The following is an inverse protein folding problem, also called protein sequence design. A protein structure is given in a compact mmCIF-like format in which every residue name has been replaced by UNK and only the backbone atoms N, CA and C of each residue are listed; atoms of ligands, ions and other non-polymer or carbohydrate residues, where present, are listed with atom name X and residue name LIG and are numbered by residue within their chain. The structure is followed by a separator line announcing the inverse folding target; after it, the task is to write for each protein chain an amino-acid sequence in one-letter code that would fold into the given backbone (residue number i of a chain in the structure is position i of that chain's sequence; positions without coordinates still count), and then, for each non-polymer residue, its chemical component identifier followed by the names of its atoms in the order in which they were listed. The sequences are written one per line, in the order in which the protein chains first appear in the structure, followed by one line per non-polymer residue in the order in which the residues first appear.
data_IF_951899258704
#
_entry.id   IF_951899258704
#
_cell.length_a   1.000
_cell.length_b   1.000
_cell.length_c   1.000
_cell.angle_alpha   90.00
_cell.angle_beta   90.00
_cell.angle_gamma   90.00
#
_symmetry.space_group_name_H-M   'P 1'
#
loop_
_entity.id
_entity.type
_entity.pdbx_description
1 polymer ?
#
# COMPACT_ATOMS: atom_id res chain seq x y z
N UNK A 1 -43.22 -39.53 7.99
CA UNK A 1 -43.45 -38.56 6.93
C UNK A 1 -42.69 -37.40 7.46
N UNK A 2 -41.47 -37.36 7.07
CA UNK A 2 -40.08 -36.59 7.07
C UNK A 2 -40.52 -35.15 6.32
N UNK A 3 -40.54 -33.85 6.62
CA UNK A 3 -40.46 -32.84 5.63
C UNK A 3 -39.21 -32.04 6.12
N UNK A 4 -38.45 -31.92 4.85
CA UNK A 4 -37.43 -31.51 4.60
C UNK A 4 -37.69 -29.68 4.46
N UNK A 5 -36.90 -29.30 5.93
CA UNK A 5 -36.91 -27.79 6.36
C UNK A 5 -35.86 -26.73 4.76
N UNK A 6 -35.35 -27.63 3.59
CA UNK A 6 -34.72 -26.62 3.10
C UNK A 6 -35.50 -25.53 1.82
N UNK A 7 -35.77 -24.53 2.84
CA UNK A 7 -35.98 -23.56 1.86
C UNK A 7 -34.92 -22.43 1.48
N UNK A 8 -34.70 -22.72 -0.27
CA UNK A 8 -33.44 -22.23 -1.34
C UNK A 8 -33.34 -20.47 -0.98
N UNK A 9 -32.61 -20.45 0.25
CA UNK A 9 -32.66 -18.75 -0.03
C UNK A 9 -32.03 -18.50 -1.04
N UNK A 10 -32.04 -17.22 -1.80
CA UNK A 10 -31.24 -16.48 -2.96
C UNK A 10 -29.75 -16.47 -2.13
N UNK A 11 -28.74 -16.74 -2.58
CA UNK A 11 -27.07 -16.42 -2.26
C UNK A 11 -27.25 -14.86 -2.42
N UNK A 12 -27.65 -14.08 -1.60
CA UNK A 12 -26.79 -12.97 -1.53
C UNK A 12 -25.52 -12.78 -0.84
N UNK A 13 -24.56 -13.59 -1.02
CA UNK A 13 -23.38 -13.57 -0.36
C UNK A 13 -22.56 -13.72 -1.86
N UNK A 14 -23.05 -13.52 -2.92
CA UNK A 14 -22.16 -13.58 -4.45
C UNK A 14 -21.71 -11.82 -4.03
N UNK A 15 -20.53 -12.11 -3.75
CA UNK A 15 -19.45 -11.10 -3.41
C UNK A 15 -19.23 -10.29 -5.13
N UNK A 16 -20.30 -9.83 -5.01
CA UNK A 16 -20.34 -8.72 -6.73
C UNK A 16 -20.02 -7.72 -6.48
N UNK A 17 -18.24 -7.54 -6.10
CA UNK A 17 -17.58 -6.18 -5.79
C UNK A 17 -18.33 -5.20 -7.28
N UNK A 18 -19.13 -4.05 -6.38
CA UNK A 18 -19.49 -3.02 -7.55
C UNK A 18 -17.97 -2.55 -8.43
N UNK A 19 -18.59 -2.05 -10.29
CA UNK A 19 -17.74 -2.11 -10.58
C UNK A 19 -17.11 -0.43 -10.10
N UNK A 20 -17.78 0.18 -9.44
CA UNK A 20 -16.60 1.42 -8.67
C UNK A 20 -15.70 0.89 -7.87
N UNK A 21 -15.91 -0.10 -6.53
CA UNK A 21 -15.35 -0.84 -5.59
C UNK A 21 -14.13 -1.34 -6.09
N UNK A 22 -14.15 -2.08 -7.29
CA UNK A 22 -13.04 -2.77 -8.29
C UNK A 22 -12.77 -1.50 -8.31
N UNK A 23 -12.54 -0.38 -9.06
CA UNK A 23 -11.76 0.97 -9.31
C UNK A 23 -10.69 1.33 -8.18
N UNK A 24 -11.60 1.29 -7.05
CA UNK A 24 -11.09 1.69 -5.93
C UNK A 24 -10.05 0.81 -5.18
N UNK A 25 -10.86 -0.59 -5.50
CA UNK A 25 -9.15 -1.55 -4.88
C UNK A 25 -7.77 -1.82 -6.16
N UNK A 26 -8.05 -1.17 -7.32
CA UNK A 26 -7.08 -1.69 -8.21
C UNK A 26 -6.26 -0.22 -7.65
N UNK A 27 -6.85 0.75 -7.57
CA UNK A 27 -5.94 2.26 -7.41
C UNK A 27 -5.47 2.16 -6.01
N UNK A 28 -6.08 1.30 -4.65
CA UNK A 28 -5.24 1.19 -3.64
C UNK A 28 -3.90 0.17 -3.73
N UNK A 29 -4.45 -0.92 -4.67
CA UNK A 29 -3.32 -1.75 -4.70
C UNK A 29 -1.78 -1.15 -5.86
N UNK A 30 -2.71 -0.02 -6.34
CA UNK A 30 -1.39 0.60 -7.37
C UNK A 30 -0.36 1.38 -6.46
N UNK A 31 -1.35 2.28 -5.85
CA UNK A 31 -0.53 3.28 -4.53
C UNK A 31 0.59 2.01 -3.42
N UNK A 32 -0.24 1.17 -3.48
CA UNK A 32 0.93 0.44 -2.19
C UNK A 32 2.02 -0.03 -2.98
N UNK A 33 1.63 -0.81 -4.30
CA UNK A 33 3.19 -0.76 -4.83
C UNK A 33 4.01 0.23 -5.08
N UNK A 34 3.71 1.23 -5.44
CA UNK A 34 4.51 2.81 -5.83
C UNK A 34 5.27 2.89 -4.38
N UNK A 35 4.33 2.66 -3.66
CA UNK A 35 5.10 2.81 -1.86
C UNK A 35 5.54 2.19 -1.97
N UNK A 36 6.13 0.24 -1.98
CA UNK A 36 7.23 -0.42 -2.22
C UNK A 36 8.11 -0.15 -2.56
N UNK A 37 7.95 0.26 -4.44
CA UNK A 37 8.70 0.50 -5.05
C UNK A 37 9.24 1.32 -4.54
N UNK A 38 8.87 3.13 -4.18
CA UNK A 38 9.61 3.97 -3.88
C UNK A 38 10.87 3.68 -2.49
N UNK A 39 10.10 3.04 -1.60
CA UNK A 39 11.24 2.24 -0.61
C UNK A 39 12.38 1.72 -0.84
N UNK A 40 12.50 0.53 -1.78
CA UNK A 40 13.04 0.00 -2.96
C UNK A 40 14.22 1.02 -3.27
N UNK A 41 13.45 1.91 -3.91
CA UNK A 41 14.46 2.91 -4.87
C UNK A 41 15.40 3.65 -3.60
N UNK A 42 14.93 3.91 -2.61
CA UNK A 42 15.42 4.75 -1.10
C UNK A 42 16.60 3.83 -0.63
N UNK A 43 16.05 2.96 -0.44
CA UNK A 43 17.75 1.90 0.29
C UNK A 43 18.30 1.32 -0.78
N UNK A 44 17.91 1.58 -2.17
CA UNK A 44 19.28 0.58 -3.14
C UNK A 44 19.91 2.16 -3.55
N UNK A 45 19.54 3.10 -3.32
CA UNK A 45 20.41 4.54 -3.73
C UNK A 45 21.23 4.28 -2.26
N UNK A 46 20.95 4.55 -1.07
CA UNK A 46 22.00 4.59 -0.01
C UNK A 46 22.83 3.35 0.09
N UNK A 47 22.45 1.91 -0.27
CA UNK A 47 23.74 1.22 -0.17
C UNK A 47 24.30 1.19 -1.40
N UNK A 48 24.37 2.09 -2.78
CA UNK A 48 24.95 2.35 -3.43
C UNK A 48 25.41 3.36 -3.20
N UNK A 49 25.16 4.60 -2.67
CA UNK A 49 25.84 5.57 -2.07
C UNK A 49 26.87 5.37 -0.76
N UNK A 50 26.69 4.41 0.20
CA UNK A 50 28.03 4.04 1.13
C UNK A 50 28.62 2.77 0.26
N UNK A 51 28.27 2.04 -1.05
CA UNK A 51 29.50 1.28 -1.97
C UNK A 51 30.44 2.49 -2.53
N UNK A 52 30.16 3.98 -2.62
CA UNK A 52 31.21 4.63 -3.35
C UNK A 52 31.40 5.80 -2.39
N UNK A 53 31.08 5.55 -1.14
CA UNK A 53 31.88 6.25 -0.18
C UNK A 53 33.12 6.17 0.53
N UNK A 54 33.48 5.13 0.44
CA UNK A 54 34.72 4.35 0.83
C UNK A 54 35.00 4.07 2.66
N UNK A 55 35.90 3.80 3.27
CA UNK A 55 35.91 4.06 4.43
C UNK A 55 36.05 4.67 5.18
N UNK A 56 36.09 6.25 4.90
CA UNK A 56 36.39 7.45 5.69
C UNK A 56 34.83 8.29 6.29
N UNK A 57 34.02 7.75 7.54
CA UNK A 57 32.90 8.40 7.48
C UNK A 57 32.83 9.64 8.30
N UNK A 58 31.55 9.67 8.48
CA UNK A 58 31.00 11.44 9.48
C UNK A 58 29.65 10.95 9.50
N UNK A 59 28.76 10.38 8.81
CA UNK A 59 27.37 9.94 8.84
C UNK A 59 26.83 9.20 8.06
N UNK A 60 26.96 7.54 8.37
CA UNK A 60 26.33 6.85 7.60
C UNK A 60 24.20 6.67 7.59
N UNK A 61 23.93 6.97 6.26
CA UNK A 61 22.42 7.30 6.22
C UNK A 61 21.77 5.81 7.08
N UNK A 62 22.09 5.83 8.07
CA UNK A 62 21.45 4.35 8.75
C UNK A 62 19.95 3.96 8.43
N UNK A 63 19.58 2.68 8.53
CA UNK A 63 18.38 1.75 8.30
C UNK A 63 17.20 2.67 9.24
N UNK A 64 17.17 2.70 10.42
CA UNK A 64 15.96 3.68 11.09
C UNK A 64 15.92 5.11 10.23
N UNK A 65 17.27 5.88 9.88
CA UNK A 65 16.27 6.98 8.90
C UNK A 65 15.68 6.50 7.81
N UNK A 66 16.20 5.75 6.95
CA UNK A 66 14.79 5.21 6.35
C UNK A 66 13.96 4.99 6.72
N UNK A 67 13.44 4.26 7.85
CA UNK A 67 12.08 3.76 8.63
C UNK A 67 11.88 4.67 9.09
N UNK A 68 12.34 5.90 9.70
CA UNK A 68 12.17 7.15 9.91
C UNK A 68 11.44 7.98 8.91
N UNK A 69 11.73 7.86 7.67
CA UNK A 69 11.11 8.72 6.74
C UNK A 69 10.01 7.97 6.11
N UNK A 70 10.18 6.17 5.98
CA UNK A 70 9.02 5.71 5.68
C UNK A 70 7.62 5.53 6.40
N UNK A 71 7.69 5.10 7.93
CA UNK A 71 6.93 5.87 8.92
C UNK A 71 6.13 7.21 8.69
N UNK A 72 6.82 8.49 8.59
CA UNK A 72 6.48 10.04 8.34
C UNK A 72 5.50 9.94 6.94
N UNK A 73 6.37 9.14 5.52
CA UNK A 73 5.70 8.38 4.37
C UNK A 73 4.22 8.08 4.12
N UNK A 74 4.00 7.34 5.31
CA UNK A 74 2.82 5.92 5.00
C UNK A 74 1.26 7.08 5.07
N UNK A 75 1.22 8.09 5.95
CA UNK A 75 0.25 8.79 6.03
C UNK A 75 -0.51 9.51 4.38
N UNK A 76 0.81 9.99 3.48
CA UNK A 76 0.34 10.95 2.63
C UNK A 76 -0.80 10.15 1.62
N UNK A 77 -0.47 8.95 0.68
CA UNK A 77 -1.34 8.02 -0.16
C UNK A 77 -3.10 8.20 0.77
N UNK A 78 -3.08 7.75 1.69
CA UNK A 78 -4.34 8.30 2.37
C UNK A 78 -4.89 9.39 2.16
N UNK A 79 -4.22 10.37 2.34
CA UNK A 79 -4.47 11.73 2.73
C UNK A 79 -5.19 12.17 1.07
N UNK A 80 -3.87 11.59 -0.07
CA UNK A 80 -4.07 11.91 -1.18
C UNK A 80 -5.63 11.42 -2.14
N UNK A 81 -5.78 10.07 -1.38
CA UNK A 81 -7.07 9.20 -1.85
C UNK A 81 -8.37 10.01 -0.91
N UNK A 82 -8.49 10.74 -0.07
CA UNK A 82 -9.04 11.21 0.63
C UNK A 82 -9.51 12.66 0.02
N UNK A 83 -8.45 13.37 -0.25
CA UNK A 83 -8.56 14.60 -1.03
C UNK A 83 -9.32 14.45 -2.70
N UNK A 84 -8.95 13.27 -3.13
CA UNK A 84 -9.33 13.21 -4.31
C UNK A 84 -11.05 12.39 -4.77
N UNK A 85 -11.74 11.99 -3.62
CA UNK A 85 -12.86 11.52 -3.60
C UNK A 85 -13.89 12.73 -2.80
N UNK A 86 -13.11 13.55 -2.07
CA UNK A 86 -13.49 14.66 -1.87
C UNK A 86 -13.89 15.63 -2.73
N UNK A 87 -12.96 15.85 -4.13
CA UNK A 87 -13.24 17.15 -4.77
C UNK A 87 -13.86 16.93 -6.09
N UNK A 88 -15.03 15.51 -5.87
CA UNK A 88 -15.84 15.12 -6.84
C UNK A 88 -17.29 15.78 -6.37
#
# INVERSE_FOLDING_TARGET
MGQAFSVEFPDTSADVISPQDALGELILAVAWAGTFYAIGMIFTTVQIIDRWRGPRDDNPTGFFSVLAALFLAIPWPAVLVILAMTNN
#
